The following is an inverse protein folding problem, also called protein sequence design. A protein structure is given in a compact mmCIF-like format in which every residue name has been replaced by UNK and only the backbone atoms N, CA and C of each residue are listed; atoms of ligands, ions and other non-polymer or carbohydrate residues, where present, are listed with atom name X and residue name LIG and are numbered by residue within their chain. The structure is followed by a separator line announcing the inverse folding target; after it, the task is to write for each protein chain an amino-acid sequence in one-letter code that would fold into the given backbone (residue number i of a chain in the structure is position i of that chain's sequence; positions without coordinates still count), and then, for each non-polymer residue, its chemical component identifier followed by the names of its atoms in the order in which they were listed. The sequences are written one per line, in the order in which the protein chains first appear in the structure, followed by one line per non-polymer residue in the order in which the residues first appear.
data_IF_770666909168
#
_entry.id   IF_770666909168
#
_cell.length_a   1.000
_cell.length_b   1.000
_cell.length_c   1.000
_cell.angle_alpha   90.00
_cell.angle_beta   90.00
_cell.angle_gamma   90.00
#
_symmetry.space_group_name_H-M   'P 1'
#
loop_
_entity.id
_entity.type
_entity.pdbx_description
1 polymer ?
#
# COMPACT_ATOMS: atom_id res chain seq x y z
N UNK A 1 -0.08 -13.72 -5.05
CA UNK A 1 -0.41 -12.39 -5.29
C UNK A 1 -1.80 -11.80 -5.46
N UNK A 2 -1.57 -10.63 -4.58
CA UNK A 2 -3.20 -9.74 -4.20
C UNK A 2 -3.30 -9.69 -5.55
N UNK A 3 -5.34 -8.76 -5.18
CA UNK A 3 -5.79 -8.61 -5.88
C UNK A 3 -5.48 -7.19 -6.66
N UNK A 4 -5.15 -6.10 -5.63
CA UNK A 4 -5.01 -4.57 -6.21
C UNK A 4 -3.47 -5.14 -6.52
N UNK A 5 -2.42 -5.56 -6.48
CA UNK A 5 -1.13 -5.99 -7.14
C UNK A 5 -1.65 -6.62 -8.71
N UNK A 6 -2.39 -7.93 -9.10
CA UNK A 6 -2.49 -7.78 -10.46
C UNK A 6 -3.37 -6.64 -10.83
N UNK A 7 -4.23 -6.25 -10.66
CA UNK A 7 -4.67 -5.13 -11.35
C UNK A 7 -3.69 -4.18 -11.81
N UNK A 8 -3.06 -3.37 -10.50
CA UNK A 8 -1.52 -2.40 -11.05
C UNK A 8 -1.24 -2.99 -12.34
N UNK A 9 -0.64 -3.64 -11.90
CA UNK A 9 0.54 -4.45 -13.26
C UNK A 9 0.14 -4.66 -14.66
N UNK A 10 -1.29 -5.37 -14.70
CA UNK A 10 -1.78 -5.41 -15.95
C UNK A 10 -2.02 -4.34 -16.32
N UNK A 11 -2.75 -2.96 -15.74
CA UNK A 11 -2.81 -1.55 -16.01
C UNK A 11 -1.67 -0.78 -16.29
N UNK A 12 -0.23 -1.43 -16.06
CA UNK A 12 1.22 -0.53 -15.76
C UNK A 12 1.25 0.53 -14.91
N UNK A 13 0.45 0.38 -13.59
CA UNK A 13 0.45 1.20 -13.07
C UNK A 13 1.48 0.75 -11.94
N UNK A 14 2.26 1.29 -10.90
CA UNK A 14 3.34 0.62 -9.57
C UNK A 14 2.32 -0.52 -8.86
N UNK A 15 2.82 -1.71 -9.32
CA UNK A 15 1.83 -2.37 -8.06
C UNK A 15 2.28 -2.31 -6.11
N UNK A 16 3.64 -1.76 -6.09
CA UNK A 16 3.75 -1.38 -4.96
C UNK A 16 3.41 -0.27 -3.97
N UNK A 17 3.24 0.86 -5.12
CA UNK A 17 2.05 1.77 -4.26
C UNK A 17 0.72 1.10 -4.24
N UNK A 18 0.52 0.75 -5.42
CA UNK A 18 -0.99 -0.24 -5.28
C UNK A 18 -1.45 -0.80 -3.85
N UNK A 19 -0.44 -1.80 -3.46
CA UNK A 19 -0.03 -2.71 -1.98
C UNK A 19 0.11 -1.62 -0.82
N UNK A 20 0.78 -0.27 -0.88
CA UNK A 20 1.10 0.24 0.23
C UNK A 20 -0.44 0.98 0.53
N UNK A 21 -1.01 1.78 -0.97
CA UNK A 21 -2.46 2.31 -0.65
C UNK A 21 -3.28 1.38 -0.02
N UNK A 22 -3.50 0.36 -0.41
CA UNK A 22 -4.57 -0.48 0.65
C UNK A 22 -4.18 -1.03 1.66
N UNK A 23 -3.01 -1.04 2.22
CA UNK A 23 -2.65 -1.47 3.72
C UNK A 23 -2.67 -0.11 4.34
N UNK A 24 -2.62 1.37 3.69
CA UNK A 24 -2.48 2.37 4.28
C UNK A 24 -4.30 2.97 4.55
N UNK A 25 -5.42 2.51 3.84
CA UNK A 25 -6.76 2.26 3.68
C UNK A 25 -7.00 1.11 4.91
N UNK A 26 -6.65 0.19 5.10
CA UNK A 26 -7.49 -0.71 6.40
C UNK A 26 -6.74 -0.16 7.35
N UNK A 27 -5.30 0.42 7.47
CA UNK A 27 -4.91 0.87 8.60
C UNK A 27 -5.49 1.64 9.38
N UNK A 28 -5.84 2.84 8.08
CA UNK A 28 -6.77 4.07 8.62
C UNK A 28 -7.93 3.80 8.78
N UNK A 29 -8.50 3.14 7.95
CA UNK A 29 -9.94 2.59 8.74
C UNK A 29 -9.88 2.03 9.86
N UNK A 30 -8.92 0.82 10.44
CA UNK A 30 -9.12 0.10 11.20
C UNK A 30 -8.72 1.13 12.87
N UNK A 31 -8.14 2.46 12.35
CA UNK A 31 -7.94 3.44 13.48
C UNK A 31 -9.36 4.15 13.66
N UNK A 32 -10.49 4.92 12.86
CA UNK A 32 -11.74 5.41 13.49
C UNK A 32 -13.07 4.17 13.26
N UNK A 33 -12.52 2.93 12.53
CA UNK A 33 -14.02 1.89 12.71
C UNK A 33 -13.15 0.47 12.78
N UNK A 34 -14.35 -0.18 12.89
CA UNK A 34 -14.02 -1.96 13.08
C UNK A 34 -14.93 -2.77 11.98
N UNK A 35 -15.01 -2.29 10.88
CA UNK A 35 -15.03 -2.89 9.38
C UNK A 35 -14.71 -2.18 8.49
N UNK A 36 -14.07 -2.91 7.33
CA UNK A 36 -13.75 -2.32 6.21
C UNK A 36 -14.80 -2.32 4.86
N UNK A 37 -15.32 -1.95 4.26
CA UNK A 37 -16.06 -1.63 2.92
C UNK A 37 -14.99 -1.89 2.12
N UNK A 38 -15.25 -3.53 1.77
CA UNK A 38 -14.31 -4.06 0.60
C UNK A 38 -14.16 -3.29 -0.95
N UNK A 39 -15.62 -2.92 -1.27
CA UNK A 39 -15.60 -2.21 -3.12
C UNK A 39 -14.59 -0.92 -2.63
N UNK A 40 -15.00 0.17 -1.69
CA UNK A 40 -14.49 1.62 -1.32
C UNK A 40 -12.87 1.44 -1.32
N UNK A 41 -12.32 0.34 -0.58
CA UNK A 41 -10.71 0.26 -1.21
C UNK A 41 -10.39 0.95 -2.51
N UNK A 42 -10.78 0.87 -3.77
CA UNK A 42 -10.67 0.55 -5.05
C UNK A 42 -10.23 2.10 -5.45
N UNK A 43 -11.20 2.99 -4.87
CA UNK A 43 -11.34 4.28 -4.82
C UNK A 43 -9.98 5.07 -4.29
N UNK A 44 -9.54 4.29 -3.44
CA UNK A 44 -8.35 4.51 -2.25
C UNK A 44 -6.54 4.28 -3.11
N UNK A 45 -6.98 3.12 -3.80
CA UNK A 45 -5.74 2.49 -4.64
C UNK A 45 -5.53 2.73 -5.58
N UNK A 46 -6.76 3.21 -6.65
CA UNK A 46 -6.75 3.59 -8.07
C UNK A 46 -7.43 5.06 -7.87
N UNK A 47 -7.46 6.61 -7.32
CA UNK A 47 -7.77 7.34 -7.19
C UNK A 47 -8.24 7.83 -8.61
N UNK A 48 -7.54 7.70 -9.79
CA UNK A 48 -7.19 8.02 -10.66
C UNK A 48 -7.88 7.37 -12.34
N UNK A 49 -8.21 5.88 -11.92
CA UNK A 49 -8.80 4.82 -12.76
C UNK A 49 -9.83 4.45 -12.44
N UNK A 50 -10.71 5.29 -12.97
CA UNK A 50 -12.36 4.36 -12.57
C UNK A 50 -12.54 3.07 -13.32
N UNK A 51 -12.05 2.57 -14.42
CA UNK A 51 -11.97 1.23 -14.92
C UNK A 51 -10.95 0.01 -13.99
N UNK A 52 -10.18 0.64 -13.74
CA UNK A 52 -9.15 -0.24 -12.38
C UNK A 52 -10.14 -0.31 -11.06
N UNK A 53 -10.95 0.61 -10.54
CA UNK A 53 -11.85 0.88 -10.29
C UNK A 53 -12.84 -0.70 -9.75
N UNK A 54 -13.42 -0.74 -11.22
CA UNK A 54 -14.47 -1.19 -11.61
C UNK A 54 -13.96 -2.65 -11.57
N UNK A 55 -12.95 -2.84 -12.15
CA UNK A 55 -12.31 -4.24 -12.20
C UNK A 55 -11.89 -5.02 -11.15
N UNK A 56 -11.57 -3.93 -9.79
CA UNK A 56 -11.33 -4.60 -8.41
C UNK A 56 -12.87 -4.76 -8.14
N UNK A 57 -14.05 -3.84 -8.57
CA UNK A 57 -14.94 -4.31 -7.81
C UNK A 57 -15.79 -5.93 -8.50
N UNK A 58 -15.27 -5.84 -9.92
CA UNK A 58 -15.85 -7.11 -9.97
C UNK A 58 -15.12 -8.32 -9.71
N UNK A 59 -13.61 -8.61 -9.44
CA UNK A 59 -13.16 -9.36 -9.01
C UNK A 59 -13.63 -9.75 -7.27
N UNK A 60 -13.65 -8.78 -6.67
CA UNK A 60 -14.16 -8.87 -5.14
C UNK A 60 -15.60 -9.55 -5.15
N UNK A 61 -15.95 -9.12 -6.17
CA UNK A 61 -17.88 -10.13 -6.42
C UNK A 61 -17.20 -11.17 -6.91
N UNK A 62 -16.65 -11.75 -8.06
CA UNK A 62 -16.51 -13.11 -7.72
C UNK A 62 -15.31 -14.04 -7.20
N UNK A 63 -14.75 -13.32 -6.33
CA UNK A 63 -14.68 -13.74 -5.27
C UNK A 63 -15.22 -13.82 -3.97
N UNK A 64 -16.65 -13.61 -4.38
CA UNK A 64 -17.57 -13.61 -3.58
C UNK A 64 -17.24 -13.04 -2.05
N UNK A 65 -16.26 -12.34 -2.05
CA UNK A 65 -15.83 -10.88 -0.88
C UNK A 65 -17.17 -10.41 -0.24
N UNK A 66 -17.05 -10.31 0.98
CA UNK A 66 -17.94 -10.01 1.72
C UNK A 66 -17.92 -8.44 1.55
N UNK A 67 -18.84 -7.51 1.43
CA UNK A 67 -19.05 -6.11 1.08
C UNK A 67 -18.75 -5.30 2.64
N UNK A 68 -18.66 -5.57 3.98
CA UNK A 68 -18.22 -5.66 4.67
C UNK A 68 -17.06 -6.21 5.30
N UNK A 69 -16.03 -6.19 5.56
CA UNK A 69 -15.00 -6.97 6.03
C UNK A 69 -14.75 -6.77 7.72
N UNK A 70 -14.76 -8.31 9.12
CA UNK A 70 -14.58 -7.40 10.09
C UNK A 70 -13.45 -7.51 10.37
N UNK A 71 -12.17 -6.81 10.57
CA UNK A 71 -10.91 -7.28 10.86
C UNK A 71 -10.76 -7.02 12.73
N UNK A 72 -9.69 -7.76 13.05
CA UNK A 72 -8.47 -7.64 14.10
C UNK A 72 -8.28 -6.17 14.39
N UNK A 73 -8.96 -5.20 14.95
CA UNK A 73 -8.27 -4.24 15.02
C UNK A 73 -6.70 -3.84 15.81
N UNK A 74 -7.01 -4.79 17.00
CA UNK A 74 -5.96 -4.71 17.73
C UNK A 74 -4.78 -5.58 17.37
N UNK A 75 -5.01 -6.42 16.57
CA UNK A 75 -4.06 -6.92 15.53
C UNK A 75 -3.56 -6.18 14.76
N UNK A 76 -4.26 -5.59 13.88
CA UNK A 76 -3.72 -4.40 12.47
C UNK A 76 -2.98 -3.76 13.11
N UNK A 77 -3.41 -2.81 14.24
CA UNK A 77 -2.96 -1.56 14.77
C UNK A 77 -1.28 -1.96 14.96
N UNK A 78 -1.29 -3.23 16.37
CA UNK A 78 -0.20 -3.87 16.48
C UNK A 78 0.87 -4.10 15.08
N UNK A 79 0.52 -4.77 14.24
CA UNK A 79 1.51 -5.51 13.36
C UNK A 79 1.77 -4.77 12.14
N UNK A 80 0.90 -4.59 11.64
CA UNK A 80 1.07 -3.96 10.00
C UNK A 80 1.05 -2.23 10.08
N UNK A 81 1.74 -1.33 10.89
CA UNK A 81 1.78 -0.13 10.34
C UNK A 81 3.02 0.37 9.55
N UNK A 82 3.98 -1.23 9.40
CA UNK A 82 5.49 -0.80 8.84
C UNK A 82 5.45 -1.38 7.46
N UNK A 83 6.18 -0.90 6.75
CA UNK A 83 6.43 -1.70 5.25
C UNK A 83 8.09 -1.96 5.26
N UNK A 84 8.19 -2.96 4.88
CA UNK A 84 9.62 -3.69 4.63
C UNK A 84 9.98 -3.77 3.51
N UNK A 85 10.82 -3.18 3.23
CA UNK A 85 11.63 -3.42 1.98
C UNK A 85 12.86 -3.98 2.11
N UNK A 86 13.31 -4.54 1.39
CA UNK A 86 14.25 -5.45 0.99
C UNK A 86 14.76 -4.96 -0.21
N UNK A 87 15.96 -5.06 -0.71
CA UNK A 87 16.86 -4.01 -1.98
C UNK A 87 17.78 -5.53 -2.06
N UNK A 88 17.97 -5.60 -3.82
CA UNK A 88 18.82 -6.76 -4.25
C UNK A 88 20.24 -6.78 -3.60
N UNK A 89 20.57 -5.48 -2.80
CA UNK A 89 21.97 -5.37 -2.28
C UNK A 89 21.63 -5.97 -0.98
N UNK A 90 20.69 -6.15 -0.67
CA UNK A 90 20.85 -6.60 0.92
C UNK A 90 20.45 -5.65 2.04
N UNK A 91 20.20 -4.36 1.52
CA UNK A 91 19.86 -3.75 2.43
C UNK A 91 18.42 -3.17 2.55
N UNK A 92 18.29 -3.58 4.23
CA UNK A 92 16.52 -3.53 4.55
C UNK A 92 16.04 -2.53 5.49
N UNK A 93 15.19 -1.84 4.90
CA UNK A 93 14.48 -0.43 5.37
C UNK A 93 13.09 -1.07 5.83
N UNK A 94 12.60 -0.38 7.24
CA UNK A 94 11.44 -0.36 7.55
C UNK A 94 10.96 0.59 7.72
N UNK A 95 9.79 1.13 7.09
CA UNK A 95 9.25 2.63 6.98
C UNK A 95 7.82 2.37 7.27
N UNK A 96 7.50 3.16 8.21
CA UNK A 96 5.76 3.53 8.84
C UNK A 96 4.81 3.89 7.66
N UNK A 97 4.36 3.20 7.17
CA UNK A 97 3.33 2.74 5.81
C UNK A 97 2.47 4.50 5.61
N UNK A 98 2.51 5.34 6.44
CA UNK A 98 1.81 5.95 6.59
C UNK A 98 2.98 7.31 5.94
N UNK A 99 4.36 6.88 5.74
CA UNK A 99 5.33 7.84 5.53
C UNK A 99 5.73 7.21 4.02
N UNK A 100 5.63 5.99 3.48
CA UNK A 100 5.66 5.51 2.39
C UNK A 100 5.22 6.00 1.01
N UNK A 101 4.30 6.64 1.25
CA UNK A 101 3.68 7.40 -0.06
C UNK A 101 3.55 8.97 0.34
N UNK A 102 4.23 9.15 0.98
CA UNK A 102 4.32 10.66 1.32
C UNK A 102 5.94 11.19 0.90
N UNK A 103 5.77 11.47 0.01
CA UNK A 103 7.24 12.18 -1.11
C UNK A 103 7.93 13.13 0.13
N UNK A 104 6.98 13.97 1.07
CA UNK A 104 7.92 14.86 2.33
C UNK A 104 9.04 14.01 2.80
N UNK A 105 8.93 13.04 2.88
CA UNK A 105 9.42 11.35 3.80
C UNK A 105 10.35 10.72 2.97
N UNK A 106 9.87 9.54 1.96
CA UNK A 106 10.07 8.87 1.22
C UNK A 106 9.67 8.88 -0.38
N UNK A 107 10.71 8.49 -0.93
CA UNK A 107 10.20 8.89 -2.31
C UNK A 107 11.21 7.45 -3.06
N UNK A 108 10.31 6.56 -3.88
CA UNK A 108 11.21 5.25 -4.74
C UNK A 108 10.62 6.42 -6.17
N UNK A 109 12.58 6.20 -6.81
CA UNK A 109 12.61 6.65 -7.89
C UNK A 109 12.94 5.50 -9.14
N UNK A 110 12.47 5.61 -9.91
CA UNK A 110 12.90 4.65 -11.65
C UNK A 110 13.84 5.28 -12.10
N UNK A 111 15.29 4.83 -12.52
CA UNK A 111 15.67 5.48 -12.88
C UNK A 111 16.20 5.39 -14.92
N UNK A 112 16.19 6.08 -15.62
CA UNK A 112 16.63 6.03 -17.21
C UNK A 112 17.37 4.88 -17.21
N UNK A 113 18.54 4.17 -16.58
CA UNK A 113 19.21 2.99 -16.80
C UNK A 113 18.68 1.56 -16.19
N UNK A 114 17.23 1.94 -15.56
CA UNK A 114 16.67 1.04 -14.92
C UNK A 114 17.02 0.51 -13.73
N UNK A 115 17.89 1.35 -12.73
CA UNK A 115 17.67 0.93 -11.71
C UNK A 115 17.17 1.80 -10.81
N UNK A 116 16.56 1.45 -9.31
CA UNK A 116 15.93 2.25 -8.63
C UNK A 116 16.71 2.96 -7.42
N UNK A 117 16.43 4.16 -7.20
CA UNK A 117 16.63 4.78 -6.14
C UNK A 117 15.39 4.91 -4.80
N UNK A 118 16.35 4.90 -3.70
CA UNK A 118 14.82 5.28 -2.55
C UNK A 118 15.71 6.42 -1.48
N UNK A 119 14.93 7.73 -1.98
CA UNK A 119 15.22 8.81 -1.26
C UNK A 119 14.82 8.91 0.44
N UNK A 120 15.36 9.21 1.17
CA UNK A 120 14.68 10.16 2.34
C UNK A 120 14.81 11.05 3.14
N UNK A 121 14.16 11.64 3.45
CA UNK A 121 13.56 13.20 3.73
C UNK A 121 13.40 13.39 4.91
N UNK A 122 13.78 14.78 5.58
CA UNK A 122 13.01 15.07 6.89
C UNK A 122 13.91 14.38 7.96
N UNK A 123 15.60 13.88 8.29
CA UNK A 123 15.37 13.12 8.92
C UNK A 123 16.75 13.90 9.95
N UNK A 124 16.25 14.18 11.29
CA UNK A 124 17.08 15.20 12.01
C UNK A 124 18.13 14.19 12.66
N UNK A 125 18.40 12.95 13.07
CA UNK A 125 18.68 11.95 13.48
C UNK A 125 18.88 10.65 13.24
N UNK A 126 20.15 9.85 13.39
CA UNK A 126 20.31 8.67 12.49
C UNK A 126 21.04 8.11 13.79
N UNK A 127 20.71 6.40 14.52
CA UNK A 127 21.06 6.12 15.28
C UNK A 127 21.46 4.44 14.60
N UNK A 128 22.82 3.98 15.11
CA UNK A 128 22.76 2.81 14.83
C UNK A 128 22.14 2.06 15.76
N UNK A 129 21.72 0.35 15.25
CA UNK A 129 21.06 -0.05 16.13
C UNK A 129 21.25 -1.33 15.79
#
# INVERSE_FOLDING_TARGET
MTLQKKIAEENGQDPTEAIVKAKACVVNTMKVANCLDAKKISAEIFPESPVMQKEYEAQIQEANIPEKVHLDKKRILKTENMHKIKTDTGIEINIPIEYFNNKDYVQIINNDNGTLSINLYNINTILDK
#
